data_IF_519278610703
#
_entry.id   IF_519278610703
#
_cell.length_a   1.000
_cell.length_b   1.000
_cell.length_c   1.000
_cell.angle_alpha   90.00
_cell.angle_beta   90.00
_cell.angle_gamma   90.00
#
_symmetry.space_group_name_H-M   'P 1'
#
loop_
_entity.id
_entity.type
_entity.pdbx_description
1 polymer ?
#
# COMPACT_ATOMS: atom_id res chain seq x y z
N UNK A 1 10.40 27.02 13.87
CA UNK A 1 10.07 25.45 13.82
C UNK A 1 9.06 24.69 14.63
N UNK A 2 8.13 24.27 14.29
CA UNK A 2 6.74 23.95 15.17
C UNK A 2 7.35 22.41 15.15
N UNK A 3 7.32 22.31 16.84
CA UNK A 3 8.39 20.75 16.96
C UNK A 3 7.24 20.12 17.27
N UNK A 4 6.80 18.71 16.60
CA UNK A 4 5.83 17.82 16.72
C UNK A 4 5.72 17.38 18.23
N UNK A 5 4.18 17.17 18.58
CA UNK A 5 3.83 17.10 20.25
C UNK A 5 4.50 15.50 20.27
N UNK A 6 4.63 14.97 21.02
CA UNK A 6 4.94 13.59 21.96
C UNK A 6 3.81 12.83 21.18
N UNK A 7 2.19 13.15 21.18
CA UNK A 7 1.57 12.65 21.38
C UNK A 7 1.06 12.74 19.46
N UNK A 8 1.59 13.55 18.88
CA UNK A 8 1.73 13.63 17.42
C UNK A 8 2.75 12.48 16.61
N UNK A 9 3.92 12.36 17.63
CA UNK A 9 4.85 11.42 17.05
C UNK A 9 4.32 10.21 17.54
N UNK A 10 3.60 9.44 18.29
CA UNK A 10 3.47 8.62 19.15
C UNK A 10 2.22 7.45 17.89
N UNK A 11 1.17 9.47 17.38
CA UNK A 11 0.18 8.81 16.32
C UNK A 11 1.04 8.58 15.05
N UNK A 12 1.50 8.78 14.58
CA UNK A 12 3.03 8.80 13.36
C UNK A 12 3.47 7.80 13.38
N UNK A 13 3.73 7.01 14.82
CA UNK A 13 4.41 5.83 15.08
C UNK A 13 3.39 4.59 15.25
N UNK A 14 1.79 4.62 15.27
CA UNK A 14 0.74 4.11 15.58
C UNK A 14 0.22 3.54 13.75
N UNK A 15 0.27 4.84 12.77
CA UNK A 15 -0.09 4.57 12.18
C UNK A 15 0.99 3.75 10.90
N UNK A 16 2.22 4.33 11.02
CA UNK A 16 3.62 3.36 10.96
C UNK A 16 3.18 2.00 10.73
N UNK A 17 3.27 1.40 12.42
CA UNK A 17 2.50 0.26 12.58
C UNK A 17 1.74 -0.56 11.92
N UNK A 18 0.39 -0.12 11.53
CA UNK A 18 -0.67 -0.33 10.88
C UNK A 18 -0.52 -0.59 9.55
N UNK A 19 0.17 0.85 8.66
CA UNK A 19 0.50 0.37 7.39
C UNK A 19 1.38 -1.16 7.26
N UNK A 20 2.99 -1.27 8.18
CA UNK A 20 3.56 -2.67 8.37
C UNK A 20 2.80 -3.86 8.21
N UNK A 21 2.03 -4.03 9.43
CA UNK A 21 1.03 -4.75 9.13
C UNK A 21 0.06 -5.26 7.92
N UNK A 22 -0.68 -4.40 7.48
CA UNK A 22 -1.21 -4.51 6.05
C UNK A 22 -0.44 -4.60 4.95
N UNK A 23 0.88 -4.07 5.06
CA UNK A 23 1.95 -4.81 4.23
C UNK A 23 2.71 -6.06 4.20
N UNK A 24 2.74 -6.33 4.85
CA UNK A 24 2.93 -8.03 5.33
C UNK A 24 2.58 -8.46 4.22
N UNK A 25 3.47 -9.42 3.70
CA UNK A 25 3.44 -10.40 2.96
C UNK A 25 2.14 -11.23 3.02
N UNK A 26 1.66 -12.29 4.05
CA UNK A 26 0.69 -13.32 4.42
C UNK A 26 -0.83 -12.27 4.02
N UNK A 27 -0.83 -11.27 4.46
CA UNK A 27 -1.73 -9.89 4.43
C UNK A 27 -2.18 -9.85 3.44
N UNK A 28 -1.19 -8.92 2.45
CA UNK A 28 -1.02 -9.00 1.31
C UNK A 28 -1.84 -9.60 0.23
N UNK A 29 -1.58 -11.04 0.14
CA UNK A 29 -1.47 -12.36 -0.28
C UNK A 29 -3.35 -12.56 -0.07
N UNK A 30 -3.99 -12.09 0.54
CA UNK A 30 -5.10 -12.38 1.17
C UNK A 30 -6.18 -10.64 0.83
N UNK A 31 -4.95 -9.81 0.64
CA UNK A 31 -5.93 -8.38 0.21
C UNK A 31 -6.40 -7.90 -1.21
N UNK A 32 -6.66 -8.75 -1.83
CA UNK A 32 -6.95 -8.89 -3.35
C UNK A 32 -8.13 -8.49 -3.81
N UNK A 33 -9.54 -8.85 -2.65
CA UNK A 33 -10.85 -8.64 -2.55
C UNK A 33 -11.16 -7.79 -1.50
N UNK A 34 -11.72 -7.00 -2.24
CA UNK A 34 -12.69 -5.76 -1.44
C UNK A 34 -13.89 -6.42 -0.27
N UNK A 35 -14.28 -7.52 -1.12
CA UNK A 35 -14.83 -8.71 -0.01
C UNK A 35 -14.52 -9.04 1.30
N UNK A 36 -13.69 -9.47 1.55
CA UNK A 36 -12.82 -9.45 2.31
C UNK A 36 -11.82 -8.76 3.31
N UNK A 37 -12.34 -7.44 3.35
CA UNK A 37 -11.64 -6.33 4.06
C UNK A 37 -11.92 -6.21 5.53
N UNK A 38 -13.40 -6.22 5.96
CA UNK A 38 -13.62 -6.69 7.25
C UNK A 38 -12.78 -7.60 7.82
N UNK A 39 -12.93 -8.99 7.15
CA UNK A 39 -12.07 -10.27 8.25
C UNK A 39 -10.73 -9.91 8.16
N UNK A 40 -10.06 -9.33 7.15
CA UNK A 40 -8.63 -9.00 7.36
C UNK A 40 -8.72 -8.23 8.24
N UNK A 41 -9.39 -6.90 8.43
CA UNK A 41 -9.25 -5.87 9.87
C UNK A 41 -9.27 -6.98 11.00
N UNK A 42 -9.96 -7.72 11.46
CA UNK A 42 -10.11 -8.66 12.21
C UNK A 42 -8.47 -9.11 12.46
N UNK A 43 -8.27 -10.06 11.01
CA UNK A 43 -6.82 -10.35 11.37
C UNK A 43 -5.66 -9.31 11.64
N UNK A 44 -5.49 -8.53 11.06
CA UNK A 44 -4.46 -7.40 11.49
C UNK A 44 -5.03 -7.23 12.78
N UNK A 45 -5.87 -6.69 13.07
CA UNK A 45 -6.21 -6.41 15.02
C UNK A 45 -5.09 -7.32 15.63
N UNK A 46 -6.00 -8.60 15.22
CA UNK A 46 -5.59 -9.72 16.44
C UNK A 46 -3.82 -9.73 16.44
N UNK A 47 -3.10 -9.46 15.05
CA UNK A 47 -1.96 -9.53 15.35
C UNK A 47 -1.06 -8.29 16.19
N UNK A 48 -1.48 -7.50 15.88
CA UNK A 48 -1.45 -6.04 16.52
C UNK A 48 -1.63 -6.39 18.06
N UNK A 49 -3.05 -7.17 18.57
CA UNK A 49 -2.93 -7.39 19.77
C UNK A 49 -1.50 -8.14 20.33
N UNK A 50 -0.77 -8.86 19.36
CA UNK A 50 0.08 -10.03 19.95
C UNK A 50 1.18 -9.51 19.98
N UNK A 51 1.54 -8.22 19.55
CA UNK A 51 2.54 -7.50 19.58
C UNK A 51 3.51 -7.80 20.97
N UNK A 52 4.62 -7.69 21.28
CA UNK A 52 5.31 -7.10 22.90
C UNK A 52 5.34 -5.78 22.90
N UNK A 53 4.30 -4.94 22.91
CA UNK A 53 3.85 -3.59 23.42
C UNK A 53 3.25 -3.00 24.58
N UNK A 54 2.96 -2.40 24.93
CA UNK A 54 2.39 -1.53 26.19
C UNK A 54 0.91 -1.59 25.59
N UNK A 55 0.06 -2.34 26.26
CA UNK A 55 -1.86 -1.74 25.82
C UNK A 55 -2.31 -0.47 25.79
N UNK A 56 -1.70 0.31 25.99
CA UNK A 56 -1.86 1.96 25.76
C UNK A 56 -1.13 1.60 24.38
N UNK A 57 0.04 1.39 23.79
CA UNK A 57 0.43 1.63 22.25
C UNK A 57 -0.23 0.75 21.83
N UNK A 58 -0.84 -0.28 21.80
CA UNK A 58 -1.44 -1.26 21.24
C UNK A 58 -2.66 -0.49 20.77
N UNK A 59 -3.44 0.08 21.72
CA UNK A 59 -4.80 0.83 21.70
C UNK A 59 -4.83 1.72 20.61
N UNK A 60 -3.10 2.83 20.67
CA UNK A 60 -3.06 3.73 19.89
C UNK A 60 -3.14 3.47 17.78
N UNK A 61 -2.29 1.87 18.18
CA UNK A 61 -2.37 1.67 16.77
C UNK A 61 -3.62 0.85 16.31
N UNK A 62 -4.23 0.27 17.29
CA UNK A 62 -5.95 -0.36 16.87
C UNK A 62 -6.64 0.86 15.92
N UNK A 63 -6.73 2.32 16.60
CA UNK A 63 -7.17 2.88 15.95
C UNK A 63 -7.47 3.92 14.31
N UNK A 64 -5.30 3.11 14.32
CA UNK A 64 -5.09 3.27 12.89
C UNK A 64 -5.14 2.55 11.88
N UNK A 65 -5.37 1.24 11.88
CA UNK A 65 -5.20 -0.38 11.60
C UNK A 65 -6.58 -0.05 10.25
N UNK A 66 -7.74 0.18 10.77
CA UNK A 66 -9.15 0.24 9.83
C UNK A 66 -8.93 1.16 8.89
N UNK A 67 -8.28 2.67 9.26
CA UNK A 67 -8.36 3.71 8.24
C UNK A 67 -7.12 3.57 7.19
N UNK A 68 -5.94 2.64 7.72
CA UNK A 68 -5.00 2.50 7.26
C UNK A 68 -4.97 1.92 6.14
N UNK A 69 -5.69 0.64 6.82
CA UNK A 69 -5.88 -0.65 5.06
C UNK A 69 -6.98 -0.07 4.33
N UNK A 70 -7.58 0.95 4.82
CA UNK A 70 -8.93 1.61 3.96
C UNK A 70 -8.26 2.38 2.51
N UNK A 71 -7.50 3.17 3.54
CA UNK A 71 -6.25 4.08 2.47
C UNK A 71 -5.35 3.07 1.22
N UNK A 72 -4.51 2.03 2.24
CA UNK A 72 -4.08 0.66 0.96
C UNK A 72 -5.07 0.42 0.28
N UNK A 73 -5.99 -0.06 0.48
CA UNK A 73 -6.89 -0.35 -0.38
C UNK A 73 -7.80 0.42 -1.75
N UNK A 74 -7.89 1.70 -0.91
CA UNK A 74 -7.84 3.00 -1.93
C UNK A 74 -7.20 3.06 -3.02
N UNK A 75 -5.77 2.88 -2.74
CA UNK A 75 -4.77 3.34 -3.32
C UNK A 75 -4.18 2.02 -4.54
N UNK A 76 -4.73 1.01 -4.21
CA UNK A 76 -4.25 -0.71 -5.00
C UNK A 76 -5.41 -0.07 -5.65
N UNK A 77 -7.24 -0.05 -5.80
CA UNK A 77 -8.24 0.39 -6.34
C UNK A 77 -7.70 1.10 -7.61
N UNK A 78 -7.16 2.17 -7.23
CA UNK A 78 -7.04 3.52 -8.05
C UNK A 78 -5.89 2.71 -9.30
N UNK A 79 -4.71 2.07 -8.60
CA UNK A 79 -3.92 1.10 -9.68
C UNK A 79 -4.50 0.24 -10.46
N UNK A 80 -5.45 -0.41 -10.08
CA UNK A 80 -6.19 -1.83 -10.42
C UNK A 80 -7.60 -1.49 -11.13
N UNK A 81 -8.12 0.22 -10.99
CA UNK A 81 -9.35 0.44 -11.96
C UNK A 81 -9.83 -0.31 -13.53
N UNK A 82 -10.43 -1.12 -13.16
CA UNK A 82 -10.84 -1.64 -14.30
C UNK A 82 -11.74 -0.79 -15.92
N UNK A 83 -10.36 -0.82 -16.89
CA UNK A 83 -11.06 -0.29 -18.14
C UNK A 83 -10.08 -1.17 -19.41
N UNK A 84 -9.25 -2.16 -18.52
CA UNK A 84 -9.29 -3.37 -19.95
C UNK A 84 -9.77 -4.42 -19.80
N UNK A 85 -10.16 -5.12 -20.58
CA UNK A 85 -10.75 -6.38 -20.96
C UNK A 85 -10.08 -7.76 -20.04
N UNK A 86 -11.11 -8.22 -19.76
CA UNK A 86 -10.88 -9.42 -18.69
C UNK A 86 -9.50 -10.15 -18.93
N UNK A 87 -8.96 -10.44 -20.09
CA UNK A 87 -8.50 -11.24 -20.39
C UNK A 87 -6.94 -10.88 -20.38
N UNK A 88 -6.68 -9.49 -19.71
CA UNK A 88 -5.31 -9.08 -19.70
C UNK A 88 -4.85 -9.77 -17.84
N UNK A 89 -4.46 -10.85 -18.58
CA UNK A 89 -3.29 -11.69 -17.32
C UNK A 89 -2.38 -11.11 -16.66
N UNK A 90 -1.93 -9.94 -16.76
CA UNK A 90 -0.73 -9.30 -16.43
C UNK A 90 -0.90 -8.46 -14.90
N UNK A 91 -1.79 -8.68 -13.81
CA UNK A 91 -1.90 -7.76 -13.12
C UNK A 91 -1.01 -7.57 -12.18
N UNK A 92 -0.71 -6.61 -11.04
CA UNK A 92 0.15 -6.52 -10.20
C UNK A 92 -0.73 -7.22 -9.08
N UNK A 93 0.29 -8.37 -8.79
CA UNK A 93 0.76 -9.55 -7.79
C UNK A 93 0.52 -8.83 -6.64
N UNK A 94 0.18 -10.21 -5.57
CA UNK A 94 0.42 -9.60 -3.77
C UNK A 94 1.42 -9.62 -3.58
N UNK A 95 2.55 -9.95 -4.64
CA UNK A 95 4.14 -10.65 -4.71
C UNK A 95 4.69 -9.24 -5.06
N UNK A 96 4.14 -9.01 -5.96
CA UNK A 96 4.84 -7.57 -6.72
C UNK A 96 4.59 -6.12 -5.87
N UNK A 97 3.25 -6.13 -5.04
CA UNK A 97 3.49 -5.02 -4.04
C UNK A 97 4.16 -5.23 -3.08
N UNK A 98 4.35 -6.59 -2.25
CA UNK A 98 5.49 -6.97 -1.09
C UNK A 98 6.74 -6.50 -1.24
N UNK A 99 7.17 -6.99 -2.86
CA UNK A 99 8.48 -6.45 -3.06
C UNK A 99 9.17 -5.35 -3.52
N UNK A 100 7.76 -4.26 -4.09
CA UNK A 100 8.05 -2.98 -4.51
C UNK A 100 7.24 -1.86 -3.87
N UNK A 101 6.64 -2.13 -2.77
CA UNK A 101 6.40 -1.10 -1.91
C UNK A 101 7.11 -0.17 -0.95
N UNK A 102 6.91 0.80 -1.23
CA UNK A 102 7.97 1.77 -0.29
C UNK A 102 7.48 2.59 0.10
N UNK A 103 7.74 2.89 1.84
CA UNK A 103 7.30 3.70 2.82
C UNK A 103 8.20 5.07 3.09
N UNK A 104 7.42 5.92 2.99
CA UNK A 104 7.44 7.21 3.62
C UNK A 104 8.45 7.17 4.62
N UNK A 105 9.17 8.49 5.25
CA UNK A 105 9.62 7.83 6.81
C UNK A 105 8.47 8.32 8.45
N UNK A 106 7.71 8.97 7.46
CA UNK A 106 6.36 8.81 8.13
C UNK A 106 5.39 7.66 8.33
N UNK A 107 6.03 6.51 7.04
CA UNK A 107 5.24 5.17 7.40
C UNK A 107 4.11 5.12 7.00
N UNK A 108 3.90 6.42 6.10
CA UNK A 108 2.71 6.14 4.57
C UNK A 108 3.46 5.61 3.58
N UNK A 109 2.65 4.57 2.52
CA UNK A 109 3.24 4.15 1.27
C UNK A 109 3.21 5.57 0.62
N UNK A 110 4.66 5.41 -0.39
CA UNK A 110 4.99 6.44 -1.18
C UNK A 110 4.35 5.68 -2.71
N UNK A 111 3.44 6.13 -3.07
CA UNK A 111 2.49 5.88 -4.26
C UNK A 111 3.67 6.24 -5.48
N UNK A 112 4.62 6.76 -5.53
CA UNK A 112 5.11 7.12 -6.58
C UNK A 112 6.28 6.66 -6.80
N UNK A 113 7.42 6.43 -5.50
CA UNK A 113 8.43 5.72 -5.80
C UNK A 113 8.19 4.28 -5.66
N UNK A 114 6.87 3.65 -5.13
CA UNK A 114 6.46 2.18 -5.35
C UNK A 114 6.28 1.91 -7.27
N UNK A 115 5.61 2.74 -7.72
CA UNK A 115 5.35 3.00 -9.00
C UNK A 115 6.55 2.50 -9.66
N UNK A 116 7.34 3.85 -9.13
CA UNK A 116 8.83 3.81 -10.14
C UNK A 116 9.64 2.34 -9.66
N UNK A 117 9.40 1.84 -9.22
CA UNK A 117 10.23 0.22 -8.65
C UNK A 117 9.76 -0.78 -9.33
N UNK A 118 8.41 -0.65 -9.30
CA UNK A 118 7.17 -1.70 -10.51
C UNK A 118 7.54 -1.48 -11.38
N UNK A 119 7.97 -0.36 -12.12
CA UNK A 119 8.31 -0.37 -13.47
C UNK A 119 9.83 -0.47 -13.84
N UNK A 120 10.73 -0.05 -12.62
CA UNK A 120 12.34 -0.43 -13.21
C UNK A 120 12.52 -1.88 -12.85
N UNK A 121 11.87 -3.04 -11.94
CA UNK A 121 11.55 -4.12 -12.22
C UNK A 121 11.09 -4.85 -13.45
N UNK A 122 10.39 -3.92 -14.29
CA UNK A 122 9.96 -4.88 -15.31
C UNK A 122 8.75 -5.60 -15.02
N UNK A 123 8.38 -5.73 -13.10
CA UNK A 123 7.33 -6.50 -13.42
C UNK A 123 6.15 -6.33 -14.26
N UNK A 124 5.57 -4.93 -14.41
CA UNK A 124 4.21 -4.91 -15.43
C UNK A 124 4.72 -4.47 -16.93
N UNK A 125 3.56 -4.65 -17.74
CA UNK A 125 4.19 -4.72 -18.98
C UNK A 125 2.72 -3.67 -19.82
N UNK A 126 3.68 -3.52 -20.89
CA UNK A 126 2.25 -2.72 -21.86
C UNK A 126 1.67 -2.28 -21.37
N UNK A 127 0.20 -1.81 -21.35
CA UNK A 127 -0.43 -0.33 -21.00
C UNK A 127 -0.91 -0.91 -19.36
N UNK A 128 -0.97 -1.71 -18.76
CA UNK A 128 -1.20 -1.66 -17.36
C UNK A 128 0.37 -0.95 -16.86
N UNK A 129 1.43 -1.10 -17.10
CA UNK A 129 2.81 -0.41 -17.12
C UNK A 129 2.85 1.31 -17.33
N UNK A 130 2.26 1.30 -18.30
CA UNK A 130 1.65 2.90 -19.02
C UNK A 130 0.66 3.60 -18.53
N UNK A 131 -0.34 3.04 -17.95
CA UNK A 131 -1.10 3.67 -17.02
C UNK A 131 -0.94 3.90 -15.65
N UNK A 132 0.09 2.86 -15.47
CA UNK A 132 0.34 3.02 -13.92
C UNK A 132 1.65 4.15 -13.83
N UNK A 133 2.23 4.33 -14.89
CA UNK A 133 2.91 5.37 -14.87
C UNK A 133 2.40 6.79 -15.21
N UNK A 134 1.21 7.23 -16.08
CA UNK A 134 0.26 8.08 -16.32
C UNK A 134 -0.13 8.49 -14.84
N UNK A 135 -0.86 7.40 -13.90
CA UNK A 135 -1.62 7.85 -12.46
C UNK A 135 -0.73 8.31 -11.95
N UNK A 136 0.87 7.80 -11.84
CA UNK A 136 1.96 8.60 -10.77
C UNK A 136 2.51 9.52 -11.44
N UNK A 137 2.51 10.20 -12.28
CA UNK A 137 2.95 11.67 -13.29
C UNK A 137 4.83 10.78 -13.37
N UNK A 138 4.72 9.76 -13.44
CA UNK A 138 6.13 8.89 -14.16
C UNK A 138 6.74 10.05 -15.81
N UNK A 139 6.92 11.11 -15.63
CA UNK A 139 6.91 11.43 -17.06
C UNK A 139 7.88 10.83 -17.99
N UNK A 140 8.93 10.34 -17.51
CA UNK A 140 10.44 10.02 -17.97
C UNK A 140 9.78 8.59 -18.63
N UNK A 141 9.64 7.70 -17.03
CA UNK A 141 9.07 6.60 -17.72
C UNK A 141 7.64 6.51 -18.94
N UNK A 142 6.73 7.10 -18.54
CA UNK A 142 5.48 7.52 -19.69
C UNK A 142 5.90 7.89 -21.13
N UNK A 143 7.13 8.67 -21.40
CA UNK A 143 7.77 8.90 -22.76
C UNK A 143 8.01 7.46 -23.52
N UNK A 144 8.95 7.00 -22.22
CA UNK A 144 9.97 5.53 -22.59
C UNK A 144 8.52 4.66 -22.89
N UNK A 145 7.58 4.31 -22.84
CA UNK A 145 6.26 3.35 -22.43
C UNK A 145 5.29 4.00 -23.59
N UNK A 146 5.23 4.99 -24.32
CA UNK A 146 4.57 5.94 -25.28
C UNK A 146 5.31 5.36 -26.22
N UNK A 147 4.95 4.09 -26.82
CA UNK A 147 5.10 3.20 -28.60
C UNK A 147 3.44 3.78 -28.63
N UNK A 148 3.97 4.19 -30.00
CA UNK A 148 2.40 5.15 -31.09
C UNK A 148 2.48 3.97 -31.71
#
# INVERSE_FOLDING_TARGET
>A
MVSPSLQSLSDLCGIRVAYLMWTRRDVTKKCLKEVLFDELVDFVLDDVGRLPLPEQLKSRIFKHVKPSGKHLLSLLNLWFSNQLPENSQKWLTSDMLSECLILNADGLINPRKTAEKLLSNRMLHDVSAFRLACINFLEKEVLKLWIL
#
